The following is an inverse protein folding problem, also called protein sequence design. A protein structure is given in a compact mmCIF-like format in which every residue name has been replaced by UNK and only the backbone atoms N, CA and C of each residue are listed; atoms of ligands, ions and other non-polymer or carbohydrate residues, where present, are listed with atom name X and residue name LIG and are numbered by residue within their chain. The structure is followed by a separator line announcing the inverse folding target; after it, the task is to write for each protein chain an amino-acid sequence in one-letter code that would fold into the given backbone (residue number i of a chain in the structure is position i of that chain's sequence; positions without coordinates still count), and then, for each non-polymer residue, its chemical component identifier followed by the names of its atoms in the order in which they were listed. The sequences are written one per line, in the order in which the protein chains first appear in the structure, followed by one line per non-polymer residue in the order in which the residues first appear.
data_IF_313147466427
#
_entry.id   IF_313147466427
#
_cell.length_a   1.000
_cell.length_b   1.000
_cell.length_c   1.000
_cell.angle_alpha   90.00
_cell.angle_beta   90.00
_cell.angle_gamma   90.00
#
_symmetry.space_group_name_H-M   'P 1'
#
loop_
_entity.id
_entity.type
_entity.pdbx_description
1 polymer ?
#
# COMPACT_ATOMS: atom_id res chain seq x y z
N UNK A 1 -12.64 42.23 12.39
CA UNK A 1 -12.02 41.27 11.29
C UNK A 1 -12.31 39.69 11.18
N UNK A 2 -12.77 39.32 10.21
CA UNK A 2 -13.22 38.25 10.04
C UNK A 2 -11.59 37.46 9.65
N UNK A 3 -11.10 36.65 10.43
CA UNK A 3 -10.16 35.85 10.11
C UNK A 3 -10.24 35.31 8.64
N UNK A 4 -9.62 35.29 7.78
CA UNK A 4 -9.79 34.72 6.21
C UNK A 4 -9.34 33.48 6.65
N UNK A 5 -10.43 32.48 6.35
CA UNK A 5 -10.25 31.04 6.76
C UNK A 5 -9.20 30.56 5.49
N UNK A 6 -8.05 29.81 5.78
CA UNK A 6 -6.86 29.39 4.83
C UNK A 6 -7.45 27.90 4.69
N UNK A 7 -7.48 28.04 3.28
CA UNK A 7 -8.16 26.74 2.54
C UNK A 7 -6.75 26.17 1.31
N UNK A 8 -6.92 25.18 1.51
CA UNK A 8 -5.76 23.62 0.88
C UNK A 8 -6.64 22.75 0.44
N UNK A 9 -5.76 22.98 -0.95
CA UNK A 9 -6.82 21.83 -2.26
C UNK A 9 -5.59 20.53 -2.83
N UNK A 10 -6.36 19.07 -2.21
CA UNK A 10 -5.77 18.24 -3.32
C UNK A 10 -6.38 17.35 -4.04
N UNK A 11 -6.05 16.46 -4.35
CA UNK A 11 -6.58 15.23 -4.69
C UNK A 11 -6.93 14.42 -3.71
N UNK A 12 -8.44 13.97 -3.61
CA UNK A 12 -8.97 13.26 -2.73
C UNK A 12 -8.94 11.88 -2.78
N UNK A 13 -8.16 11.05 -2.05
CA UNK A 13 -7.94 9.04 -2.45
C UNK A 13 -8.80 8.73 -1.91
N UNK A 14 -9.36 9.09 -0.64
CA UNK A 14 -10.35 8.38 0.03
C UNK A 14 -11.48 9.29 0.94
N UNK A 15 -13.00 8.98 0.92
CA UNK A 15 -13.48 10.21 1.56
C UNK A 15 -13.75 9.85 2.62
N UNK A 16 -13.80 10.94 3.54
CA UNK A 16 -14.08 10.55 5.28
C UNK A 16 -13.80 12.39 5.37
N UNK A 17 -14.00 12.51 7.02
CA UNK A 17 -14.01 13.90 7.51
C UNK A 17 -13.11 13.37 8.89
N UNK A 18 -11.89 14.22 8.80
CA UNK A 18 -11.17 13.72 10.42
C UNK A 18 -10.77 15.39 10.50
N UNK A 19 -11.02 15.70 11.80
CA UNK A 19 -10.77 17.01 12.71
C UNK A 19 -9.53 16.75 13.60
N UNK A 20 -8.35 17.32 13.20
CA UNK A 20 -7.54 17.59 14.64
C UNK A 20 -6.63 18.59 14.55
N UNK A 21 -5.53 18.67 15.35
CA UNK A 21 -4.27 19.48 14.94
C UNK A 21 -3.30 18.99 13.75
N UNK A 22 -2.69 19.34 13.23
CA UNK A 22 -1.92 18.93 12.59
C UNK A 22 -0.39 18.81 12.85
N UNK A 23 0.08 17.53 12.63
CA UNK A 23 1.60 17.72 12.91
C UNK A 23 2.12 17.75 11.03
N UNK A 24 3.02 18.55 11.33
CA UNK A 24 4.03 18.13 10.18
C UNK A 24 5.44 17.27 10.34
N UNK A 25 5.47 16.51 9.41
CA UNK A 25 6.77 16.16 9.17
C UNK A 25 7.57 16.97 8.45
N UNK A 26 8.40 17.05 9.44
CA UNK A 26 9.68 17.83 8.75
C UNK A 26 10.07 16.76 7.98
N UNK A 27 10.60 17.20 6.77
CA UNK A 27 11.77 16.07 6.27
C UNK A 27 13.09 16.48 6.83
N UNK A 28 13.93 16.05 7.69
CA UNK A 28 14.94 16.33 8.42
C UNK A 28 16.01 16.96 7.33
N UNK A 29 15.63 18.15 7.64
CA UNK A 29 16.60 19.30 6.06
C UNK A 29 18.12 18.00 6.17
N UNK A 30 18.82 18.09 4.75
CA UNK A 30 19.99 18.24 4.61
C UNK A 30 20.67 19.12 5.64
N UNK A 31 20.78 18.74 7.25
CA UNK A 31 21.62 18.92 8.35
C UNK A 31 23.08 19.13 7.70
N UNK A 32 22.99 20.48 7.19
CA UNK A 32 24.56 20.80 6.82
C UNK A 32 24.93 20.37 7.99
N UNK A 33 25.72 19.42 8.39
CA UNK A 33 26.38 18.88 9.24
C UNK A 33 27.60 18.93 9.44
N UNK A 34 28.96 19.60 10.04
CA UNK A 34 30.01 19.42 10.43
C UNK A 34 30.65 18.61 9.68
N UNK A 35 31.25 18.67 8.51
CA UNK A 35 32.55 18.46 8.28
C UNK A 35 33.34 17.20 8.96
N UNK A 36 34.34 16.58 7.76
CA UNK A 36 35.48 15.88 7.77
C UNK A 36 36.16 16.68 9.54
N UNK A 37 36.84 16.19 10.19
CA UNK A 37 37.26 16.28 11.20
C UNK A 37 38.64 17.69 11.28
N UNK A 38 37.33 18.51 11.28
CA UNK A 38 38.06 19.72 11.80
C UNK A 38 36.55 21.18 12.27
N UNK A 39 36.49 21.21 13.51
CA UNK A 39 35.38 22.37 14.29
C UNK A 39 34.56 21.50 14.40
N UNK A 40 34.48 20.81 15.42
CA UNK A 40 32.85 20.38 16.04
C UNK A 40 33.59 20.98 17.05
N UNK A 41 33.05 22.42 18.11
CA UNK A 41 32.39 23.02 19.21
C UNK A 41 32.75 22.01 20.42
N UNK A 42 34.12 23.06 21.14
CA UNK A 42 34.68 22.75 22.35
C UNK A 42 33.99 22.20 23.47
N UNK A 43 32.24 21.80 23.42
CA UNK A 43 31.50 22.00 24.73
C UNK A 43 30.87 20.71 25.19
N UNK A 44 31.62 19.43 23.99
CA UNK A 44 31.00 18.32 24.81
C UNK A 44 32.30 17.00 24.35
N UNK A 45 33.79 17.76 24.48
CA UNK A 45 34.40 17.00 24.79
C UNK A 45 35.04 16.78 26.40
N UNK A 46 34.98 15.68 26.79
CA UNK A 46 36.13 15.05 27.33
C UNK A 46 37.29 15.08 27.20
N UNK A 47 38.70 14.93 27.19
CA UNK A 47 40.32 14.70 26.79
C UNK A 47 40.24 14.27 25.74
N UNK A 48 40.81 14.54 24.37
CA UNK A 48 40.97 13.90 23.03
C UNK A 48 40.11 13.49 22.14
N UNK A 49 39.54 14.62 21.18
CA UNK A 49 39.05 14.39 20.44
C UNK A 49 39.30 13.91 19.23
N UNK A 50 39.51 12.85 19.20
CA UNK A 50 39.92 11.39 18.71
C UNK A 50 39.05 10.30 18.28
N UNK A 51 37.83 10.37 17.26
CA UNK A 51 37.06 9.42 16.85
C UNK A 51 37.77 7.94 16.64
N UNK A 52 37.42 7.33 17.46
CA UNK A 52 37.73 5.76 17.52
C UNK A 52 36.96 4.70 16.84
N UNK A 53 37.96 4.22 15.20
CA UNK A 53 36.96 4.11 14.60
C UNK A 53 36.15 2.59 15.17
N UNK A 54 36.88 1.67 16.16
CA UNK A 54 36.22 0.84 17.01
C UNK A 54 34.80 1.01 17.42
N UNK A 55 34.52 2.29 17.89
CA UNK A 55 33.92 2.28 18.84
C UNK A 55 31.88 3.06 18.14
N UNK A 56 32.77 3.96 17.33
CA UNK A 56 31.59 3.80 15.85
C UNK A 56 31.58 2.92 15.29
N UNK A 57 32.20 1.84 14.81
CA UNK A 57 31.73 0.66 14.33
C UNK A 57 31.28 0.06 15.29
N UNK A 58 31.16 0.22 16.56
CA UNK A 58 29.86 -0.50 17.73
C UNK A 58 28.55 0.10 17.47
N UNK A 59 28.78 1.58 17.58
CA UNK A 59 27.63 2.26 17.41
C UNK A 59 27.11 2.24 15.63
N UNK A 60 27.24 2.13 15.12
CA UNK A 60 26.57 1.76 13.66
C UNK A 60 26.11 0.56 13.83
N UNK A 61 26.90 -0.54 14.43
CA UNK A 61 26.60 -2.29 14.39
C UNK A 61 25.30 -2.50 14.91
N UNK A 62 25.33 -1.57 16.18
CA UNK A 62 23.68 -1.38 17.36
C UNK A 62 22.81 -0.56 16.48
N UNK A 63 22.71 0.20 15.69
CA UNK A 63 22.48 1.04 14.88
C UNK A 63 21.36 0.18 14.08
N UNK A 64 22.58 -0.49 13.16
CA UNK A 64 21.67 -1.74 12.11
C UNK A 64 20.97 -2.62 12.86
N UNK A 65 21.39 -3.40 13.85
CA UNK A 65 20.72 -4.03 14.69
C UNK A 65 18.91 -3.69 15.15
N UNK A 66 19.01 -2.65 15.47
CA UNK A 66 17.84 -2.11 15.98
C UNK A 66 17.00 -1.59 15.17
N UNK A 67 17.73 -1.07 13.95
CA UNK A 67 16.64 -0.57 12.17
C UNK A 67 16.09 -2.59 11.88
N UNK A 68 16.97 -3.39 11.89
CA UNK A 68 16.75 -4.99 11.73
C UNK A 68 15.09 -5.19 12.96
N UNK A 69 15.62 -5.21 13.68
CA UNK A 69 14.31 -5.60 14.54
C UNK A 69 13.49 -4.77 14.74
N UNK A 70 13.58 -3.09 14.48
CA UNK A 70 11.93 -2.24 14.12
C UNK A 70 11.62 -2.60 12.72
N UNK A 71 12.18 -2.91 11.29
CA UNK A 71 11.63 -3.57 10.41
C UNK A 71 11.06 -5.01 10.31
N UNK A 72 11.30 -6.05 10.85
CA UNK A 72 10.80 -7.23 11.45
C UNK A 72 9.73 -7.19 12.23
N UNK A 73 9.54 -5.93 13.31
CA UNK A 73 8.28 -5.82 13.72
C UNK A 73 7.19 -5.04 13.20
N UNK A 74 7.57 -4.47 12.39
CA UNK A 74 6.78 -3.52 11.02
C UNK A 74 6.45 -4.99 10.07
N UNK A 75 6.84 -5.93 9.47
CA UNK A 75 7.02 -6.62 8.61
C UNK A 75 5.67 -8.02 9.62
N UNK A 76 5.70 -8.14 11.13
CA UNK A 76 4.98 -8.47 11.61
C UNK A 76 3.50 -8.26 11.98
N UNK A 77 3.57 -6.83 11.91
CA UNK A 77 2.41 -5.98 12.57
C UNK A 77 1.24 -6.11 11.05
N UNK A 78 1.85 -5.48 9.82
CA UNK A 78 1.77 -5.65 8.53
C UNK A 78 1.26 -7.40 8.03
N UNK A 79 2.04 -7.99 7.78
CA UNK A 79 1.20 -9.48 7.96
C UNK A 79 -0.42 -9.93 8.78
N UNK A 80 -0.40 -9.61 9.94
CA UNK A 80 -1.48 -9.38 10.43
C UNK A 80 -2.53 -8.21 10.13
N UNK A 81 -2.29 -7.48 9.44
CA UNK A 81 -3.29 -5.90 9.39
C UNK A 81 -3.41 -5.60 7.96
N UNK A 82 -2.33 -6.04 7.06
CA UNK A 82 -2.54 -5.53 6.17
C UNK A 82 -2.46 -6.90 4.89
N UNK A 83 -2.36 -6.74 3.41
CA UNK A 83 -2.37 -7.49 2.56
C UNK A 83 -0.73 -8.12 2.78
N UNK A 84 -0.22 -9.08 1.97
CA UNK A 84 1.10 -9.96 2.03
C UNK A 84 1.69 -9.03 1.21
N UNK A 85 1.39 -8.17 0.25
CA UNK A 85 2.37 -7.32 -1.05
C UNK A 85 2.88 -6.17 0.09
N UNK A 86 2.15 -5.90 1.24
CA UNK A 86 2.32 -4.22 1.76
C UNK A 86 3.62 -4.66 3.03
N UNK A 87 3.29 -5.94 3.38
CA UNK A 87 4.27 -6.81 4.03
C UNK A 87 5.40 -6.88 3.49
N UNK A 88 5.66 -6.97 2.09
CA UNK A 88 6.92 -8.17 1.89
C UNK A 88 8.19 -6.55 1.43
N UNK A 89 7.45 -5.35 1.88
CA UNK A 89 8.64 -4.01 1.84
C UNK A 89 9.26 -3.97 3.00
N UNK A 90 8.64 -4.04 3.75
CA UNK A 90 9.49 -4.35 5.32
C UNK A 90 10.67 -5.90 5.61
N UNK A 91 10.37 -6.18 4.76
CA UNK A 91 11.10 -8.01 4.53
C UNK A 91 12.46 -7.62 3.85
N UNK A 92 11.84 -6.91 2.96
CA UNK A 92 12.82 -6.23 1.96
C UNK A 92 13.97 -5.45 2.03
N UNK A 93 13.36 -4.40 3.31
CA UNK A 93 14.33 -3.41 3.82
C UNK A 93 15.46 -4.32 4.96
N UNK A 94 14.88 -4.87 6.10
CA UNK A 94 15.71 -6.04 6.39
C UNK A 94 16.43 -6.42 6.14
N UNK A 95 16.47 -6.65 4.52
CA UNK A 95 17.44 -7.23 3.80
C UNK A 95 18.51 -6.83 3.16
N UNK A 96 17.99 -5.18 3.04
CA UNK A 96 19.24 -3.94 2.04
C UNK A 96 19.93 -4.06 3.24
N UNK A 97 18.90 -4.25 4.92
CA UNK A 97 20.00 -3.55 6.28
C UNK A 97 21.07 -4.86 6.43
N UNK A 98 20.67 -6.06 6.31
CA UNK A 98 21.81 -7.09 6.40
C UNK A 98 22.85 -7.17 5.43
N UNK A 99 22.61 -6.10 3.90
CA UNK A 99 23.69 -6.71 2.97
C UNK A 99 25.35 -6.22 3.45
N UNK A 100 26.08 -6.98 3.33
CA UNK A 100 27.26 -7.07 3.50
C UNK A 100 28.27 -6.34 3.55
N UNK A 101 27.66 -5.58 2.18
CA UNK A 101 28.78 -5.24 1.28
C UNK A 101 28.12 -3.79 1.45
N UNK A 102 27.31 -3.27 1.81
CA UNK A 102 26.31 -2.03 2.31
C UNK A 102 27.16 -1.49 4.15
N UNK A 103 27.09 -2.81 5.01
CA UNK A 103 27.79 -2.59 6.09
C UNK A 103 29.20 -1.87 5.95
N UNK A 104 30.06 -3.11 4.68
CA UNK A 104 31.59 -2.70 4.68
C UNK A 104 31.75 -1.42 3.99
N UNK A 105 31.14 -0.91 3.24
CA UNK A 105 31.04 0.74 2.65
C UNK A 105 30.79 1.71 3.90
N UNK A 106 30.32 1.33 4.64
CA UNK A 106 29.95 2.40 6.24
C UNK A 106 31.20 2.32 7.01
N UNK A 107 31.50 0.88 7.03
CA UNK A 107 32.64 0.75 8.12
C UNK A 107 34.01 1.22 7.31
N UNK A 108 33.70 1.32 6.00
CA UNK A 108 35.33 2.04 5.54
C UNK A 108 35.27 3.79 5.48
N UNK A 109 34.11 3.78 5.66
CA UNK A 109 34.23 5.14 5.65
C UNK A 109 34.54 6.51 7.20
N UNK A 110 34.11 4.94 7.99
CA UNK A 110 34.51 5.17 9.75
C UNK A 110 35.81 5.16 9.86
N UNK A 111 36.93 4.00 9.14
CA UNK A 111 38.14 3.98 9.25
C UNK A 111 39.02 5.06 8.53
N UNK A 112 37.84 5.86 7.37
CA UNK A 112 38.66 7.13 7.14
C UNK A 112 38.40 8.40 8.35
N UNK A 113 38.24 8.00 9.19
CA UNK A 113 38.08 9.44 10.44
C UNK A 113 36.63 9.46 10.30
N UNK A 114 35.99 9.05 9.78
CA UNK A 114 34.15 9.72 9.77
C UNK A 114 33.42 9.08 11.13
N UNK A 115 32.40 10.10 11.83
CA UNK A 115 31.59 9.50 12.17
C UNK A 115 30.57 8.45 11.80
N UNK A 116 29.88 7.13 12.74
CA UNK A 116 29.07 6.63 12.60
C UNK A 116 27.50 7.10 11.24
N UNK A 117 27.20 8.24 12.22
CA UNK A 117 26.60 9.76 11.54
C UNK A 117 26.77 9.59 9.89
N UNK A 118 28.50 10.13 9.78
CA UNK A 118 28.72 10.53 8.32
C UNK A 118 28.92 8.95 7.61
N UNK A 119 28.79 8.22 7.82
CA UNK A 119 28.94 7.28 7.36
C UNK A 119 27.80 6.43 6.27
N UNK A 120 27.11 6.41 7.40
CA UNK A 120 25.15 6.04 6.80
C UNK A 120 25.30 7.28 5.94
N UNK A 121 25.20 8.52 6.13
CA UNK A 121 24.78 9.68 5.12
C UNK A 121 25.31 9.41 3.98
N UNK A 122 26.45 9.24 4.18
CA UNK A 122 27.88 9.12 3.03
C UNK A 122 27.19 8.32 1.68
N UNK A 123 26.86 6.82 2.58
CA UNK A 123 27.11 5.67 1.48
C UNK A 123 25.19 5.75 1.34
N UNK A 124 24.81 6.43 1.31
CA UNK A 124 23.10 6.37 1.56
C UNK A 124 23.04 7.38 0.15
N UNK A 125 23.99 8.77 0.68
CA UNK A 125 23.73 9.65 -0.34
C UNK A 125 24.48 8.97 -2.00
N UNK A 126 25.62 8.35 -1.64
CA UNK A 126 25.74 7.48 -3.16
C UNK A 126 24.85 6.78 -3.99
N UNK A 127 24.50 5.88 -3.06
CA UNK A 127 23.83 5.05 -3.75
C UNK A 127 21.96 5.94 -4.19
N UNK A 128 21.95 6.86 -3.33
CA UNK A 128 20.39 7.62 -3.93
C UNK A 128 21.25 8.30 -5.31
N UNK A 129 22.43 9.09 -5.24
CA UNK A 129 23.06 10.06 -6.54
C UNK A 129 23.04 8.62 -8.06
N UNK A 130 22.99 6.98 -7.94
CA UNK A 130 22.73 6.67 -8.80
C UNK A 130 21.47 6.02 -9.44
N UNK A 131 20.01 6.48 -8.71
CA UNK A 131 19.07 6.71 -9.02
C UNK A 131 18.02 7.94 -9.63
N UNK A 132 19.37 9.10 -8.93
CA UNK A 132 18.41 10.02 -9.51
C UNK A 132 18.46 10.76 -10.98
N UNK A 133 19.06 9.49 -11.95
CA UNK A 133 18.86 10.34 -13.38
C UNK A 133 18.14 9.29 -14.05
N UNK A 134 16.98 8.64 -13.53
CA UNK A 134 16.72 7.51 -14.26
C UNK A 134 15.09 8.33 -13.65
N UNK A 135 13.75 8.36 -14.70
CA UNK A 135 12.77 8.45 -15.21
C UNK A 135 11.53 7.40 -14.69
N UNK A 136 12.48 6.09 -14.65
CA UNK A 136 12.00 5.21 -14.62
C UNK A 136 10.81 4.87 -13.33
N UNK A 137 9.61 4.38 -13.07
CA UNK A 137 8.87 3.90 -12.13
C UNK A 137 9.14 3.51 -11.00
N UNK A 138 9.85 2.31 -11.26
CA UNK A 138 10.59 1.27 -10.40
C UNK A 138 11.98 1.97 -10.03
N UNK A 139 12.50 3.03 -10.37
CA UNK A 139 13.96 3.23 -10.11
C UNK A 139 13.54 4.45 -8.99
N UNK A 140 12.10 5.22 -9.36
CA UNK A 140 11.56 6.02 -8.01
C UNK A 140 11.61 5.63 -6.88
N UNK A 141 10.55 4.41 -7.07
CA UNK A 141 10.38 3.89 -5.78
C UNK A 141 11.25 2.77 -5.02
N UNK A 142 12.43 2.59 -5.74
CA UNK A 142 13.63 2.52 -5.19
C UNK A 142 14.43 2.97 -4.38
N UNK A 143 14.44 4.40 -5.08
CA UNK A 143 14.98 5.52 -4.59
C UNK A 143 14.32 5.86 -2.58
N UNK A 144 13.20 5.90 -3.21
CA UNK A 144 12.57 5.79 -1.44
C UNK A 144 13.03 5.14 -0.61
N UNK A 145 12.50 3.68 -0.86
CA UNK A 145 12.82 3.04 -0.14
C UNK A 145 14.10 2.96 0.54
N UNK A 146 15.46 3.43 -0.14
CA UNK A 146 16.80 3.52 0.33
C UNK A 146 16.86 5.01 1.55
N UNK A 147 16.28 6.11 0.58
CA UNK A 147 15.61 7.30 1.65
C UNK A 147 15.16 6.98 2.82
N UNK A 148 14.13 6.54 3.02
CA UNK A 148 13.02 5.79 4.24
C UNK A 148 13.96 4.83 5.23
N UNK A 149 15.08 3.52 4.86
CA UNK A 149 16.08 2.70 5.59
C UNK A 149 17.00 3.89 5.97
N UNK A 150 18.27 5.02 5.40
CA UNK A 150 18.63 6.03 5.65
C UNK A 150 17.87 6.68 6.78
N UNK A 151 16.59 6.94 6.93
CA UNK A 151 15.97 7.99 7.90
C UNK A 151 16.14 6.87 9.25
N UNK A 152 15.81 5.48 9.06
CA UNK A 152 15.52 4.71 10.79
C UNK A 152 16.98 4.12 10.76
N UNK A 153 18.07 4.00 9.70
CA UNK A 153 19.58 4.15 10.54
C UNK A 153 19.64 5.23 11.40
N UNK A 154 19.51 6.10 10.66
CA UNK A 154 20.05 7.47 11.50
C UNK A 154 19.05 7.89 12.83
N UNK A 155 17.93 7.36 12.91
CA UNK A 155 17.03 7.48 13.89
C UNK A 155 17.29 6.20 15.10
N UNK A 156 17.64 5.24 14.69
CA UNK A 156 18.23 4.40 15.35
C UNK A 156 19.54 4.78 15.75
N UNK A 157 20.46 5.49 15.63
CA UNK A 157 21.67 5.50 15.64
C UNK A 157 21.51 6.71 17.06
N UNK A 158 21.00 7.64 16.55
CA UNK A 158 20.58 8.92 17.37
C UNK A 158 19.61 8.99 19.00
N UNK A 159 19.37 7.36 18.65
CA UNK A 159 18.30 7.19 19.80
C UNK A 159 17.46 7.85 19.86
N UNK A 160 16.34 8.10 18.59
CA UNK A 160 14.87 8.76 18.49
C UNK A 160 14.45 7.75 19.06
N UNK A 161 13.57 8.40 20.20
CA UNK A 161 12.02 7.03 20.19
C UNK A 161 10.95 7.76 19.56
N UNK A 162 10.53 6.64 18.90
CA UNK A 162 9.35 6.74 18.17
C UNK A 162 8.32 7.46 19.19
N UNK A 163 8.16 8.80 19.06
CA UNK A 163 6.76 8.95 19.88
C UNK A 163 5.51 8.34 20.18
N UNK A 164 5.40 8.30 20.71
CA UNK A 164 4.06 7.47 21.49
C UNK A 164 3.48 8.59 21.22
N UNK A 165 2.90 8.63 20.27
CA UNK A 165 2.12 10.39 20.47
C UNK A 165 0.13 9.75 21.19
N UNK A 166 0.02 10.10 21.92
CA UNK A 166 -1.50 9.90 22.69
C UNK A 166 -2.63 10.27 22.37
N UNK A 167 -2.21 12.23 21.28
CA UNK A 167 -3.33 12.91 20.81
C UNK A 167 -3.90 12.81 19.28
N UNK A 168 -5.04 12.40 19.11
CA UNK A 168 -5.17 12.12 17.91
C UNK A 168 -4.94 13.58 16.80
N UNK A 169 -4.09 12.80 15.69
CA UNK A 169 -3.45 14.27 15.05
C UNK A 169 -3.97 14.04 13.19
N UNK A 170 -3.83 15.21 12.35
CA UNK A 170 -3.65 15.27 11.20
C UNK A 170 -2.20 15.10 10.50
N UNK A 171 -1.51 14.47 9.61
CA UNK A 171 -0.01 14.57 9.39
C UNK A 171 -0.52 15.29 8.27
N UNK A 172 0.62 16.44 8.25
CA UNK A 172 1.13 16.96 6.87
C UNK A 172 2.69 16.94 6.58
N UNK A 173 3.27 16.61 5.26
CA UNK A 173 4.52 16.59 5.26
C UNK A 173 4.54 16.12 2.87
N UNK A 174 6.01 16.50 3.01
CA UNK A 174 6.32 15.97 1.70
C UNK A 174 5.68 14.65 0.70
N UNK A 175 5.84 13.58 1.29
CA UNK A 175 5.40 12.52 1.25
C UNK A 175 5.05 11.34 2.70
N UNK A 176 4.48 10.58 2.77
CA UNK A 176 4.88 9.39 3.22
C UNK A 176 5.23 8.17 3.22
N UNK A 177 5.84 7.86 4.08
CA UNK A 177 6.84 6.00 3.65
C UNK A 177 5.91 5.22 4.21
N UNK A 178 6.13 3.77 3.87
CA UNK A 178 5.31 2.85 4.31
C UNK A 178 5.88 2.68 6.30
N UNK A 179 6.95 3.07 6.49
CA UNK A 179 7.25 3.17 7.67
C UNK A 179 6.76 4.53 8.93
N UNK A 180 6.26 5.29 8.12
CA UNK A 180 5.47 6.62 8.74
C UNK A 180 4.60 5.82 9.43
N UNK A 181 3.41 5.12 8.07
CA UNK A 181 2.48 5.21 8.11
C UNK A 181 2.27 3.73 9.36
N UNK A 182 2.94 2.43 9.57
CA UNK A 182 3.15 1.89 10.15
C UNK A 182 3.55 2.07 11.99
N UNK A 183 3.96 3.53 11.87
CA UNK A 183 4.63 4.14 12.89
C UNK A 183 3.43 4.74 13.52
N UNK A 184 2.63 5.49 13.32
CA UNK A 184 1.11 6.08 13.41
C UNK A 184 -0.07 5.51 13.56
N UNK A 185 0.10 4.46 13.12
CA UNK A 185 -0.85 3.18 13.06
C UNK A 185 -1.95 3.37 14.54
N UNK A 186 -1.56 3.61 15.34
CA UNK A 186 -2.04 3.40 17.01
C UNK A 186 -2.96 4.28 17.19
N UNK A 187 -3.63 4.59 16.48
CA UNK A 187 -5.26 4.64 16.91
C UNK A 187 -5.41 6.65 17.63
N UNK A 188 -4.22 7.34 16.58
CA UNK A 188 -3.69 8.81 16.96
C UNK A 188 -4.28 9.80 15.80
N UNK A 189 -3.47 8.61 14.76
CA UNK A 189 -3.55 8.80 12.97
C UNK A 189 -5.15 9.22 12.43
N UNK A 190 -5.24 10.44 12.28
CA UNK A 190 -6.98 11.00 11.83
C UNK A 190 -6.92 11.02 10.52
N UNK A 191 -6.10 11.15 9.39
CA UNK A 191 -5.85 11.71 8.31
C UNK A 191 -4.41 12.40 7.88
N UNK A 192 -4.32 12.15 6.48
CA UNK A 192 -2.73 13.20 6.17
C UNK A 192 -3.34 13.68 5.06
N UNK A 193 -2.51 14.45 4.68
CA UNK A 193 -1.82 15.81 3.55
C UNK A 193 -0.70 15.47 3.38
N UNK A 194 -0.41 15.22 1.62
CA UNK A 194 0.90 15.42 1.17
C UNK A 194 1.43 16.09 0.02
N UNK A 195 2.20 16.66 -0.19
CA UNK A 195 2.79 17.50 -1.34
C UNK A 195 2.85 16.44 -2.05
N UNK A 196 3.21 15.45 -2.54
CA UNK A 196 3.68 14.42 -3.55
C UNK A 196 2.84 13.30 -3.37
N UNK A 197 2.62 12.24 -4.20
CA UNK A 197 1.66 11.16 -4.09
C UNK A 197 0.68 10.97 -5.36
N UNK A 198 0.11 9.87 -5.17
CA UNK A 198 -0.60 10.15 -6.58
C UNK A 198 -1.56 8.67 -5.97
N UNK A 199 -2.47 8.51 -6.50
CA UNK A 199 -4.16 7.91 -6.52
C UNK A 199 -3.62 6.49 -6.56
N UNK A 200 -2.55 5.96 -6.89
CA UNK A 200 -2.45 4.68 -6.95
C UNK A 200 -0.93 4.41 -6.24
N UNK A 201 -0.47 5.42 -5.26
CA UNK A 201 1.02 5.35 -4.63
C UNK A 201 0.22 3.97 -3.18
N UNK A 202 1.69 3.25 -2.64
CA UNK A 202 1.55 2.82 -1.34
C UNK A 202 0.83 3.55 0.04
N UNK A 203 0.53 5.08 0.09
CA UNK A 203 0.27 5.69 0.97
C UNK A 203 -1.16 5.76 0.41
N UNK A 204 -1.49 5.98 -0.88
CA UNK A 204 -2.92 5.78 -1.32
C UNK A 204 -4.01 4.81 -1.08
N UNK A 205 -3.01 3.49 -0.84
CA UNK A 205 -3.80 2.43 -1.06
C UNK A 205 -3.94 2.14 0.72
N UNK A 206 -2.73 2.32 1.21
CA UNK A 206 -3.61 2.03 2.69
C UNK A 206 -3.99 3.45 2.93
N UNK A 207 -4.79 4.36 2.58
CA UNK A 207 -5.33 5.28 3.04
C UNK A 207 -6.81 4.61 3.22
N UNK A 208 -6.89 3.90 1.94
CA UNK A 208 -8.26 2.79 1.37
C UNK A 208 -8.25 2.17 2.28
N UNK A 209 -7.35 1.23 2.48
CA UNK A 209 -7.41 0.11 3.40
C UNK A 209 -7.59 0.32 4.77
N UNK A 210 -7.34 1.51 5.52
CA UNK A 210 -7.51 1.56 7.16
C UNK A 210 -9.02 2.77 7.13
N UNK A 211 -9.49 3.15 6.24
CA UNK A 211 -10.61 4.26 6.10
C UNK A 211 -10.48 5.13 6.53
N UNK A 212 -8.84 5.81 6.56
CA UNK A 212 -8.91 7.09 6.90
C UNK A 212 -9.19 8.10 5.88
N UNK A 213 -9.55 9.74 5.58
CA UNK A 213 -9.51 10.65 4.49
C UNK A 213 -8.28 10.83 4.74
N UNK A 214 -7.70 11.23 3.13
CA UNK A 214 -6.11 11.38 2.76
C UNK A 214 -6.15 12.62 1.74
N UNK A 215 -5.74 13.47 1.18
CA UNK A 215 -5.45 14.04 -0.16
C UNK A 215 -4.08 14.27 -0.10
N UNK A 216 -3.54 14.28 -1.99
CA UNK A 216 -2.50 13.93 -2.04
C UNK A 216 -2.35 14.98 -3.13
N UNK A 217 -1.08 15.84 -3.58
CA UNK A 217 -0.98 16.67 -4.44
C UNK A 217 -1.56 18.14 -3.89
N UNK A 218 -1.08 18.40 -2.73
CA UNK A 218 -1.38 19.55 -1.77
C UNK A 218 0.27 20.47 -2.35
N UNK A 219 -0.03 20.92 -2.83
CA UNK A 219 1.28 22.03 -3.19
C UNK A 219 1.55 23.37 -1.52
N UNK A 220 0.06 23.60 -1.10
CA UNK A 220 0.58 24.88 -0.50
C UNK A 220 0.61 24.67 0.91
N UNK A 221 1.46 23.28 1.21
CA UNK A 221 1.47 22.86 2.62
C UNK A 221 2.93 23.59 3.39
N UNK A 222 3.18 23.59 4.18
CA UNK A 222 4.40 24.38 5.13
C UNK A 222 4.54 23.73 6.22
N UNK A 223 5.62 24.00 6.75
CA UNK A 223 6.02 23.83 8.16
C UNK A 223 5.37 24.54 9.17
N UNK A 224 4.79 25.71 8.84
CA UNK A 224 4.21 26.44 9.82
C UNK A 224 3.06 26.43 9.88
N UNK A 225 2.62 24.70 9.59
CA UNK A 225 1.24 25.06 9.73
C UNK A 225 0.82 23.55 10.92
N UNK A 226 2.40 23.27 11.48
CA UNK A 226 2.39 22.30 12.86
C UNK A 226 1.85 22.75 14.15
N UNK A 227 0.72 22.13 14.71
CA UNK A 227 -0.30 22.85 15.98
C UNK A 227 -1.38 23.33 15.36
N UNK A 228 -1.16 24.45 14.20
CA UNK A 228 -2.64 24.48 14.18
C UNK A 228 -4.22 23.43 13.91
N UNK A 229 -5.44 23.78 14.06
CA UNK A 229 -6.55 23.34 13.58
C UNK A 229 -6.57 23.14 12.16
N UNK A 230 -6.82 21.98 11.80
CA UNK A 230 -7.59 21.55 10.99
C UNK A 230 -8.56 20.60 10.60
N UNK A 231 -9.79 20.95 9.63
CA UNK A 231 -10.47 20.00 9.15
C UNK A 231 -9.90 19.55 8.18
N UNK A 232 -9.73 18.39 7.67
CA UNK A 232 -9.35 17.92 6.40
C UNK A 232 -10.88 16.57 5.72
N UNK A 233 -11.09 17.28 4.96
CA UNK A 233 -12.82 16.70 4.07
C UNK A 233 -12.39 16.12 2.92
N UNK A 234 -12.03 15.00 2.74
CA UNK A 234 -12.04 13.65 1.50
C UNK A 234 -12.87 13.94 0.91
N UNK A 235 -14.24 14.37 0.95
CA UNK A 235 -15.06 14.52 -0.04
C UNK A 235 -15.38 15.39 -0.86
N UNK A 236 -14.64 16.23 -0.50
CA UNK A 236 -14.62 17.51 -1.58
C UNK A 236 -12.94 17.92 -2.18
N UNK A 237 -11.93 16.74 -1.17
CA UNK A 237 -10.43 17.23 -1.77
C UNK A 237 -10.16 18.52 -1.20
N UNK A 238 -10.81 19.12 0.37
CA UNK A 238 -10.37 20.46 0.95
C UNK A 238 -10.09 20.25 2.20
N UNK A 239 -9.26 20.96 2.56
CA UNK A 239 -8.49 20.91 4.02
C UNK A 239 -8.61 22.30 4.57
N UNK A 240 -9.61 22.64 5.45
CA UNK A 240 -9.52 23.81 6.35
C UNK A 240 -8.79 24.29 7.65
N UNK A 241 -7.56 24.87 7.61
CA UNK A 241 -7.13 25.68 8.10
C UNK A 241 -7.84 26.67 9.20
N UNK A 242 -7.11 26.40 10.41
CA UNK A 242 -8.11 27.34 11.82
C UNK A 242 -9.26 27.73 11.44
N UNK A 243 -10.48 26.87 10.99
CA UNK A 243 -11.72 26.95 11.13
C UNK A 243 -11.96 27.96 12.30
N UNK A 244 -13.35 28.88 11.80
CA UNK A 244 -14.06 29.50 12.60
C UNK A 244 -15.21 28.21 13.67
N UNK A 245 -15.50 28.69 14.60
CA UNK A 245 -16.67 27.82 15.24
C UNK A 245 -17.58 27.90 14.62
N UNK A 246 -18.44 28.72 13.85
CA UNK A 246 -19.53 28.26 13.48
C UNK A 246 -18.78 26.80 11.95
N UNK A 247 -17.80 26.87 10.97
CA UNK A 247 -17.23 25.82 10.24
C UNK A 247 -16.73 24.63 11.15
N UNK A 248 -16.30 24.85 12.65
CA UNK A 248 -16.05 23.41 13.15
C UNK A 248 -17.54 22.98 13.70
N UNK A 249 -18.64 23.22 13.95
CA UNK A 249 -19.90 22.77 14.50
C UNK A 249 -20.31 22.37 13.10
N UNK A 250 -20.48 22.95 11.92
CA UNK A 250 -20.99 22.67 11.20
C UNK A 250 -20.09 20.73 10.88
N UNK A 251 -18.65 21.16 10.61
CA UNK A 251 -18.43 20.09 10.67
C UNK A 251 -18.03 18.67 10.88
N UNK A 252 -17.72 19.21 12.36
CA UNK A 252 -18.48 18.11 13.75
C UNK A 252 -19.87 17.40 13.61
N UNK A 253 -20.75 18.12 13.01
CA UNK A 253 -21.87 17.74 12.60
C UNK A 253 -22.35 16.44 11.83
N UNK A 254 -21.16 17.29 10.64
CA UNK A 254 -20.96 16.18 9.12
C UNK A 254 -20.54 15.16 9.77
N UNK A 255 -19.55 14.88 10.68
CA UNK A 255 -18.88 14.03 11.03
C UNK A 255 -19.36 13.06 12.06
N UNK A 256 -20.09 13.30 12.67
CA UNK A 256 -21.20 13.04 13.65
C UNK A 256 -22.30 11.83 12.67
N UNK A 257 -22.41 12.75 11.54
CA UNK A 257 -23.46 11.73 10.75
C UNK A 257 -23.32 10.64 10.17
N UNK A 258 -21.75 11.10 9.65
CA UNK A 258 -21.39 9.94 8.46
C UNK A 258 -20.69 8.83 9.73
N UNK A 259 -20.69 9.07 10.85
CA UNK A 259 -20.57 7.81 11.72
C UNK A 259 -21.49 7.35 12.24
N UNK A 260 -22.51 7.90 11.94
CA UNK A 260 -23.71 7.02 12.33
C UNK A 260 -24.45 6.65 11.03
N UNK A 261 -23.89 6.99 9.81
CA UNK A 261 -24.37 6.23 9.02
C UNK A 261 -23.46 5.02 8.61
N UNK A 262 -21.87 4.88 9.06
CA UNK A 262 -20.96 4.47 8.90
C UNK A 262 -21.55 2.91 10.09
N UNK A 263 -21.57 3.40 11.10
CA UNK A 263 -22.46 2.08 12.07
C UNK A 263 -23.40 1.79 11.47
N UNK A 264 -24.50 2.46 10.99
CA UNK A 264 -25.99 2.18 10.38
C UNK A 264 -25.58 0.98 9.49
N UNK A 265 -24.73 1.33 8.52
CA UNK A 265 -24.16 0.43 7.48
C UNK A 265 -23.52 -1.10 7.93
N UNK A 266 -22.49 -0.49 8.92
CA UNK A 266 -21.96 -2.01 9.54
C UNK A 266 -23.25 -2.71 10.09
N UNK A 267 -24.21 -2.34 10.78
CA UNK A 267 -25.52 -3.10 11.73
C UNK A 267 -25.61 -3.79 10.66
N UNK A 268 -25.86 -3.82 9.02
CA UNK A 268 -26.23 -4.15 7.94
C UNK A 268 -25.77 -5.64 7.59
N UNK A 269 -24.27 -5.57 8.06
CA UNK A 269 -23.82 -6.55 6.85
C UNK A 269 -24.25 -7.70 7.22
N UNK A 270 -24.93 -8.41 8.48
CA UNK A 270 -25.20 -9.96 8.39
C UNK A 270 -27.08 -9.56 8.08
N UNK A 271 -27.47 -8.80 8.03
CA UNK A 271 -29.04 -8.07 7.53
C UNK A 271 -29.20 -9.11 5.97
N UNK A 272 -30.25 -9.70 6.22
CA UNK A 272 -30.53 -10.65 4.93
C UNK A 272 -31.12 -9.06 4.03
N UNK A 273 -30.62 -9.04 2.59
CA UNK A 273 -31.48 -7.81 1.65
C UNK A 273 -32.51 -8.35 1.43
N UNK A 274 -33.80 -7.30 1.83
CA UNK A 274 -34.92 -7.31 1.56
C UNK A 274 -35.53 -6.19 0.73
N UNK A 275 -35.92 -6.06 -0.38
CA UNK A 275 -36.65 -4.44 -0.49
C UNK A 275 -37.97 -4.26 0.29
N UNK A 276 -38.28 -3.52 -0.01
CA UNK A 276 -39.70 -2.76 0.57
C UNK A 276 -40.77 -3.74 0.30
N UNK A 277 -40.89 -3.90 -0.85
CA UNK A 277 -42.25 -4.75 -1.07
C UNK A 277 -41.82 -6.81 -0.84
N UNK A 278 -41.03 -6.96 0.02
CA UNK A 278 -40.44 -8.03 0.54
C UNK A 278 -39.57 -8.93 -0.32
N UNK A 279 -38.97 -8.55 -1.14
CA UNK A 279 -38.09 -9.58 -2.11
C UNK A 279 -36.79 -9.96 -1.50
N UNK A 280 -36.13 -11.14 -1.58
CA UNK A 280 -34.84 -11.43 -1.45
C UNK A 280 -34.07 -11.19 -2.30
N UNK A 281 -32.34 -10.37 -2.13
CA UNK A 281 -31.85 -10.38 -2.97
C UNK A 281 -30.26 -10.80 -2.48
N UNK A 282 -30.12 -11.57 -3.46
CA UNK A 282 -28.23 -11.83 -3.06
C UNK A 282 -27.54 -10.51 -3.54
N UNK A 283 -26.80 -10.15 -2.23
CA UNK A 283 -25.41 -9.17 -2.30
C UNK A 283 -23.94 -9.77 -2.53
N UNK A 284 -23.71 -9.98 -4.02
CA UNK A 284 -22.15 -10.84 -4.01
C UNK A 284 -21.13 -9.84 -4.87
N UNK A 285 -20.02 -10.04 -4.01
CA UNK A 285 -19.02 -9.37 -4.25
C UNK A 285 -18.41 -9.63 -5.92
N UNK A 286 -17.57 -8.81 -6.30
CA UNK A 286 -16.39 -9.01 -7.33
C UNK A 286 -15.20 -8.58 -6.50
N UNK A 287 -14.26 -9.88 -7.29
CA UNK A 287 -12.67 -10.11 -6.55
C UNK A 287 -11.57 -10.25 -7.76
N UNK A 288 -10.31 -9.74 -7.09
CA UNK A 288 -9.52 -10.03 -8.31
C UNK A 288 -8.13 -10.84 -7.82
N UNK A 289 -8.47 -11.43 -6.66
CA UNK A 289 -7.39 -12.41 -5.59
C UNK A 289 -8.33 -12.65 -4.72
N UNK A 290 -6.86 -13.39 -3.77
CA UNK A 290 -7.58 -14.66 -2.58
C UNK A 290 -7.97 -13.58 -1.29
N UNK A 291 -7.25 -12.07 -1.92
CA UNK A 291 -7.68 -11.38 0.10
C UNK A 291 -8.82 -10.91 -0.32
N UNK A 292 -9.30 -10.89 -1.77
CA UNK A 292 -11.00 -10.22 -1.61
C UNK A 292 -11.83 -11.35 -1.22
N UNK A 293 -11.78 -12.27 -1.21
CA UNK A 293 -12.67 -13.36 -0.40
C UNK A 293 -12.71 -12.79 0.90
N UNK A 294 -11.86 -12.79 1.85
CA UNK A 294 -12.01 -12.03 3.01
C UNK A 294 -12.27 -10.92 3.41
N UNK A 295 -12.12 -9.85 2.78
CA UNK A 295 -12.99 -8.44 2.59
C UNK A 295 -14.58 -8.71 2.08
N UNK A 296 -14.84 -9.60 1.39
CA UNK A 296 -16.35 -10.21 0.85
C UNK A 296 -16.72 -9.90 2.40
N UNK A 297 -16.31 -11.52 2.76
CA UNK A 297 -16.87 -12.09 4.00
C UNK A 297 -17.02 -10.60 5.41
N UNK A 298 -16.11 -9.82 5.34
CA UNK A 298 -15.92 -8.75 6.48
C UNK A 298 -16.87 -8.03 5.75
N UNK A 299 -17.57 -7.72 4.72
CA UNK A 299 -18.43 -6.71 4.46
C UNK A 299 -19.78 -7.48 4.43
N UNK A 300 -20.01 -8.79 4.57
CA UNK A 300 -21.23 -9.40 4.62
C UNK A 300 -21.64 -10.03 3.50
N UNK A 301 -20.86 -10.42 2.21
CA UNK A 301 -21.35 -10.40 1.14
C UNK A 301 -21.65 -12.27 1.19
N UNK A 302 -23.04 -11.97 0.10
CA UNK A 302 -23.96 -13.50 0.03
C UNK A 302 -22.96 -14.81 -0.64
N UNK A 303 -22.26 -14.22 -1.21
CA UNK A 303 -21.08 -14.44 -1.58
C UNK A 303 -20.19 -14.23 -2.69
N UNK A 304 -19.66 -15.05 -3.89
CA UNK A 304 -18.48 -14.02 -4.88
C UNK A 304 -19.50 -14.37 -6.21
N UNK A 305 -19.97 -13.18 -6.79
CA UNK A 305 -21.05 -13.36 -7.88
C UNK A 305 -19.71 -12.99 -9.26
N UNK A 306 -18.42 -12.39 -8.93
CA UNK A 306 -17.60 -13.08 -10.35
C UNK A 306 -15.89 -12.67 -9.21
N UNK A 307 -15.60 -13.79 -9.79
CA UNK A 307 -13.78 -14.17 -9.04
C UNK A 307 -13.33 -13.37 -10.69
N UNK A 308 -12.63 -12.40 -11.09
CA UNK A 308 -11.57 -12.41 -12.05
C UNK A 308 -10.46 -13.30 -12.03
N UNK A 309 -9.92 -14.16 -12.76
CA UNK A 309 -8.96 -15.29 -13.22
C UNK A 309 -7.94 -14.05 -13.69
N UNK A 310 -7.96 -13.33 -14.46
CA UNK A 310 -6.77 -12.85 -15.38
C UNK A 310 -5.49 -12.36 -14.48
N UNK A 311 -5.37 -12.24 -12.91
CA UNK A 311 -4.51 -11.69 -12.41
C UNK A 311 -3.46 -12.99 -12.58
N UNK A 312 -3.79 -14.08 -12.08
CA UNK A 312 -3.17 -15.44 -12.42
C UNK A 312 -1.98 -15.43 -13.98
N UNK A 313 -2.36 -14.60 -14.61
CA UNK A 313 -1.89 -14.62 -16.15
C UNK A 313 -1.41 -13.48 -16.42
N UNK A 314 -1.07 -12.73 -15.93
CA UNK A 314 -0.68 -11.12 -15.74
C UNK A 314 0.77 -10.96 -15.33
N UNK A 315 1.81 -9.89 -15.62
CA UNK A 315 3.12 -9.85 -14.91
C UNK A 315 3.88 -11.40 -14.37
N UNK A 316 4.08 -12.07 -15.68
CA UNK A 316 4.59 -13.44 -15.45
C UNK A 316 5.42 -13.86 -16.72
N UNK A 317 6.07 -14.55 -16.84
CA UNK A 317 7.10 -14.95 -18.13
C UNK A 317 6.63 -16.52 -18.61
N UNK A 318 5.72 -16.88 -17.59
CA UNK A 318 5.12 -18.68 -18.21
C UNK A 318 3.41 -18.26 -17.36
N UNK A 319 2.64 -19.73 -18.39
CA UNK A 319 1.17 -19.33 -17.46
C UNK A 319 1.49 -20.11 -16.26
N UNK A 320 0.06 -19.82 -15.72
CA UNK A 320 0.12 -20.43 -14.28
C UNK A 320 -0.21 -22.32 -14.60
N UNK A 321 0.36 -22.99 -13.73
CA UNK A 321 0.13 -24.40 -13.74
C UNK A 321 -1.30 -24.70 -13.26
N UNK A 322 -1.51 -25.73 -13.34
CA UNK A 322 -2.97 -26.70 -12.77
C UNK A 322 -2.85 -26.60 -11.39
N UNK A 323 -1.70 -26.93 -11.15
CA UNK A 323 -1.68 -26.85 -9.54
C UNK A 323 -1.75 -25.59 -8.33
N UNK A 324 -1.12 -24.49 -9.38
CA UNK A 324 -1.10 -23.24 -8.57
C UNK A 324 -2.67 -22.72 -8.54
N UNK A 325 -3.64 -22.93 -9.70
CA UNK A 325 -4.90 -22.69 -9.77
C UNK A 325 -5.74 -23.27 -8.91
N UNK A 326 -5.48 -24.66 -8.77
CA UNK A 326 -6.04 -25.25 -8.09
C UNK A 326 -5.98 -24.78 -6.52
N UNK A 327 -4.74 -25.05 -6.29
CA UNK A 327 -4.69 -24.29 -4.84
C UNK A 327 -4.94 -23.35 -4.24
N UNK A 328 -5.09 -21.89 -5.21
CA UNK A 328 -5.73 -20.50 -5.14
C UNK A 328 -7.71 -21.12 -4.78
N UNK A 329 -7.92 -21.51 -6.55
CA UNK A 329 -9.67 -21.79 -6.34
C UNK A 329 -9.88 -23.10 -4.69
N UNK A 330 -9.10 -23.44 -4.43
CA UNK A 330 -8.94 -24.33 -2.97
C UNK A 330 -9.18 -23.27 -2.34
N UNK A 331 -8.57 -22.75 -2.03
CA UNK A 331 -8.21 -21.29 -0.79
C UNK A 331 -9.82 -20.54 -0.74
N UNK A 332 -9.72 -20.17 -1.88
CA UNK A 332 -10.99 -19.27 -2.02
C UNK A 332 -12.60 -19.85 -1.72
N UNK A 333 -12.42 -21.01 -2.21
CA UNK A 333 -13.62 -21.76 -1.73
C UNK A 333 -14.08 -22.37 0.05
N UNK A 334 -12.99 -23.19 -0.05
CA UNK A 334 -12.81 -23.20 1.51
C UNK A 334 -13.08 -21.99 2.60
N UNK A 335 -12.79 -20.88 2.36
CA UNK A 335 -12.82 -19.48 2.65
C UNK A 335 -14.61 -19.25 2.83
N UNK A 336 -15.19 -19.59 1.70
CA UNK A 336 -16.39 -18.94 1.55
C UNK A 336 -17.37 -19.99 1.69
N UNK A 337 -16.86 -21.13 1.86
CA UNK A 337 -17.73 -22.59 2.59
C UNK A 337 -19.15 -22.70 1.77
N UNK A 338 -20.14 -22.48 1.93
CA UNK A 338 -21.18 -22.91 1.20
C UNK A 338 -21.69 -21.72 0.20
N UNK A 339 -21.23 -20.77 0.57
CA UNK A 339 -21.10 -19.41 -0.22
C UNK A 339 -20.95 -19.69 -1.50
N UNK A 340 -22.01 -19.29 -2.55
CA UNK A 340 -21.59 -19.33 -4.17
C UNK A 340 -20.00 -18.62 -4.38
N UNK A 341 -19.22 -19.15 -4.84
CA UNK A 341 -18.27 -18.50 -5.73
C UNK A 341 -18.20 -18.60 -7.43
N UNK A 342 -18.41 -17.82 -8.25
CA UNK A 342 -18.80 -17.47 -9.46
C UNK A 342 -17.36 -17.39 -10.38
N UNK A 343 -16.31 -18.16 -10.60
CA UNK A 343 -15.09 -17.97 -10.89
C UNK A 343 -15.68 -17.75 -12.51
N UNK A 344 -14.88 -16.70 -13.42
CA UNK A 344 -14.75 -16.70 -14.72
C UNK A 344 -13.29 -16.92 -15.23
N UNK A 345 -13.77 -17.73 -16.53
CA UNK A 345 -12.68 -18.08 -16.89
C UNK A 345 -11.70 -17.11 -17.97
N UNK A 346 -10.71 -17.50 -18.18
CA UNK A 346 -9.32 -16.26 -18.54
C UNK A 346 -10.10 -15.56 -19.66
N UNK A 347 -10.02 -13.86 -19.10
CA UNK A 347 -10.76 -12.82 -20.09
C UNK A 347 -9.07 -12.17 -20.58
N UNK A 348 -8.26 -12.87 -21.34
CA UNK A 348 -6.93 -11.95 -21.63
C UNK A 348 -6.64 -11.92 -23.22
N UNK A 349 -6.57 -10.63 -23.58
CA UNK A 349 -6.46 -10.06 -25.23
C UNK A 349 -6.67 -9.39 -25.75
N UNK A 350 -6.96 -8.14 -25.08
CA UNK A 350 -7.11 -6.72 -25.31
C UNK A 350 -6.21 -5.93 -24.91
N UNK A 351 -6.36 -4.98 -24.01
CA UNK A 351 -5.23 -4.23 -23.79
C UNK A 351 -4.14 -4.67 -22.56
N UNK A 352 -4.26 -6.15 -22.42
CA UNK A 352 -3.20 -6.83 -21.30
C UNK A 352 -2.85 -7.49 -22.12
N UNK A 353 -1.36 -7.13 -22.46
CA UNK A 353 0.11 -8.10 -22.57
C UNK A 353 0.57 -9.15 -21.75
N UNK A 354 0.47 -10.13 -22.62
CA UNK A 354 0.56 -11.35 -21.63
C UNK A 354 2.27 -11.71 -22.41
N UNK A 355 3.27 -11.62 -22.33
CA UNK A 355 4.36 -11.81 -22.99
C UNK A 355 4.52 -13.28 -23.76
N UNK A 356 4.48 -14.64 -23.01
CA UNK A 356 3.99 -15.63 -23.07
C UNK A 356 2.99 -16.57 -24.30
N UNK A 357 1.96 -15.37 -24.77
CA UNK A 357 1.21 -15.58 -25.44
C UNK A 357 1.87 -14.85 -26.89
N UNK A 358 1.95 -15.63 -27.70
CA UNK A 358 2.44 -14.88 -28.74
C UNK A 358 1.38 -14.26 -29.81
N UNK A 359 0.91 -13.28 -29.25
CA UNK A 359 -0.27 -13.05 -29.94
C UNK A 359 0.47 -11.70 -31.07
N UNK A 360 -0.60 -11.75 -31.96
CA UNK A 360 -0.32 -10.83 -32.89
C UNK A 360 -0.97 -9.30 -32.81
N UNK A 361 -0.09 -8.26 -32.81
CA UNK A 361 -0.89 -7.04 -32.65
C UNK A 361 -2.00 -6.82 -33.49
N UNK A 362 -3.37 -6.93 -32.51
CA UNK A 362 -4.13 -6.53 -34.03
C UNK A 362 -4.49 -5.26 -33.88
N UNK A 363 -5.54 -4.36 -34.80
CA UNK A 363 -5.70 -3.46 -35.26
C UNK A 363 -6.76 -2.62 -33.98
N UNK A 364 -7.71 -3.46 -33.91
CA UNK A 364 -8.64 -3.39 -32.30
C UNK A 364 -8.84 -4.21 -31.95
N UNK A 365 -8.18 -5.01 -30.22
CA UNK A 365 -8.18 -5.58 -29.43
C UNK A 365 -9.12 -5.99 -28.93
N UNK A 366 -10.47 -5.05 -28.83
CA UNK A 366 -11.56 -5.22 -28.40
C UNK A 366 -12.41 -6.01 -28.64
N UNK A 367 -12.79 -5.94 -30.05
CA UNK A 367 -13.32 -6.77 -30.88
C UNK A 367 -12.70 -7.96 -31.55
N UNK A 368 -11.29 -8.06 -31.15
CA UNK A 368 -10.92 -9.36 -31.52
C UNK A 368 -10.72 -10.49 -30.91
N UNK A 369 -9.42 -11.30 -30.63
CA UNK A 369 -9.18 -12.61 -30.21
C UNK A 369 -8.68 -12.49 -28.63
N UNK A 370 -10.21 -12.26 -27.98
CA UNK A 370 -9.95 -12.37 -26.57
C UNK A 370 -11.21 -13.34 -25.76
N UNK A 371 -10.97 -13.17 -24.28
CA UNK A 371 -12.36 -14.16 -23.70
C UNK A 371 -12.36 -15.16 -24.20
N UNK A 372 -13.59 -15.71 -24.54
CA UNK A 372 -13.82 -17.60 -24.74
C UNK A 372 -13.10 -17.56 -26.23
N UNK A 373 -13.23 -16.50 -27.13
CA UNK A 373 -12.40 -17.18 -28.49
C UNK A 373 -11.08 -17.08 -27.83
N UNK A 374 -10.36 -16.77 -27.14
CA UNK A 374 -8.89 -17.35 -26.89
C UNK A 374 -8.77 -18.49 -26.18
N UNK A 375 -10.01 -18.94 -25.14
CA UNK A 375 -9.80 -19.74 -24.24
C UNK A 375 -9.98 -21.14 -25.61
N UNK A 376 -10.97 -21.03 -26.39
CA UNK A 376 -10.99 -21.81 -27.98
C UNK A 376 -9.69 -21.93 -28.65
N UNK A 377 -9.02 -21.13 -28.64
CA UNK A 377 -7.76 -20.84 -29.92
C UNK A 377 -6.87 -21.77 -28.35
N UNK A 378 -6.37 -20.95 -27.76
CA UNK A 378 -5.41 -21.64 -26.86
C UNK A 378 -6.41 -22.88 -25.68
N UNK A 379 -6.51 -23.83 -26.79
CA UNK A 379 -6.79 -25.25 -25.61
C UNK A 379 -6.53 -25.52 -24.68
N UNK A 380 -4.52 -25.65 -24.69
CA UNK A 380 -4.45 -26.40 -23.30
C UNK A 380 -4.16 -25.75 -22.14
N UNK A 381 -4.04 -24.19 -22.53
CA UNK A 381 -4.37 -23.00 -21.38
C UNK A 381 -5.83 -23.26 -20.76
N UNK A 382 -6.37 -23.25 -21.72
CA UNK A 382 -8.07 -23.05 -20.87
C UNK A 382 -8.36 -24.93 -20.09
N UNK A 383 -7.74 -26.19 -20.36
CA UNK A 383 -7.98 -27.05 -20.25
C UNK A 383 -7.39 -26.99 -18.90
N UNK A 384 -6.38 -26.83 -18.67
CA UNK A 384 -5.46 -26.85 -17.51
C UNK A 384 -6.50 -25.89 -16.33
N UNK A 385 -6.74 -24.67 -16.42
CA UNK A 385 -8.10 -23.72 -15.78
C UNK A 385 -9.05 -24.80 -15.64
N UNK A 386 -9.99 -25.22 -16.37
CA UNK A 386 -10.75 -26.03 -16.16
C UNK A 386 -11.00 -27.35 -15.47
N UNK A 387 -9.29 -28.19 -15.66
CA UNK A 387 -9.20 -29.22 -14.83
C UNK A 387 -9.03 -28.72 -13.39
N UNK A 388 -8.02 -27.59 -12.67
CA UNK A 388 -7.91 -27.32 -11.69
C UNK A 388 -9.61 -26.61 -11.04
N UNK A 389 -10.43 -25.93 -11.76
CA UNK A 389 -11.55 -25.57 -11.34
C UNK A 389 -12.53 -26.73 -10.91
N UNK A 390 -12.43 -27.86 -11.69
CA UNK A 390 -13.29 -28.78 -11.52
C UNK A 390 -12.71 -29.47 -10.19
N UNK A 391 -11.39 -30.00 -10.06
CA UNK A 391 -10.43 -30.24 -8.47
C UNK A 391 -11.26 -29.23 -7.83
N UNK A 392 -11.10 -28.06 -7.58
CA UNK A 392 -11.59 -27.14 -6.76
C UNK A 392 -13.13 -27.32 -6.43
N UNK A 393 -14.02 -28.21 -7.16
CA UNK A 393 -15.53 -27.57 -6.48
C UNK A 393 -15.55 -28.92 -5.68
N UNK A 394 -14.98 -30.00 -5.30
CA UNK A 394 -14.92 -30.58 -4.16
C UNK A 394 -14.95 -30.02 -2.75
N UNK A 395 -14.64 -29.03 -2.57
CA UNK A 395 -14.15 -27.69 -1.71
C UNK A 395 -15.45 -26.66 -1.32
N UNK A 396 -15.97 -26.34 -1.91
CA UNK A 396 -16.91 -25.25 -1.85
C UNK A 396 -18.22 -25.11 -3.43
N UNK A 397 -18.63 -24.29 -3.13
CA UNK A 397 -20.24 -24.10 -3.65
C UNK A 397 -19.38 -23.38 -5.57
N UNK A 398 -18.69 -23.77 -6.25
CA UNK A 398 -18.33 -23.18 -7.88
C UNK A 398 -19.56 -23.05 -8.53
N UNK A 399 -19.59 -21.94 -9.42
CA UNK A 399 -20.03 -21.82 -10.49
C UNK A 399 -19.15 -21.36 -11.56
N UNK A 400 -19.08 -21.38 -12.80
CA UNK A 400 -17.90 -21.43 -13.90
C UNK A 400 -18.71 -20.68 -14.72
N UNK A 401 -18.05 -19.12 -15.18
CA UNK A 401 -18.96 -18.38 -16.09
C UNK A 401 -17.64 -17.95 -17.09
N UNK A 402 -18.43 -18.12 -18.45
CA UNK A 402 -17.62 -18.21 -19.80
C UNK A 402 -17.82 -16.32 -20.15
N UNK A 403 -16.56 -16.09 -20.28
CA UNK A 403 -16.93 -14.25 -20.92
C UNK A 403 -16.83 -14.21 -22.36
N UNK A 404 -17.32 -13.32 -22.66
CA UNK A 404 -17.49 -12.76 -24.19
C UNK A 404 -18.33 -13.70 -25.45
N UNK A 405 -18.95 -14.81 -24.70
CA UNK A 405 -19.71 -15.25 -25.43
C UNK A 405 -20.73 -14.61 -26.43
N UNK A 406 -20.18 -14.80 -27.80
CA UNK A 406 -21.33 -14.27 -28.90
C UNK A 406 -22.10 -15.04 -29.63
N UNK A 407 -22.11 -16.49 -29.72
CA UNK A 407 -22.81 -17.58 -30.26
C UNK A 407 -22.91 -19.01 -29.19
N UNK A 408 -24.32 -19.71 -29.68
CA UNK A 408 -24.21 -21.23 -28.86
C UNK A 408 -23.37 -21.95 -29.66
N UNK A 409 -22.74 -22.03 -30.74
CA UNK A 409 -21.44 -22.90 -30.84
C UNK A 409 -20.37 -23.08 -29.74
N UNK A 410 -20.24 -21.69 -29.32
CA UNK A 410 -18.84 -21.31 -28.27
C UNK A 410 -19.59 -21.99 -27.08
N UNK A 411 -20.49 -21.73 -26.51
CA UNK A 411 -20.93 -22.46 -25.16
C UNK A 411 -20.92 -23.99 -25.63
N UNK A 412 -21.40 -24.79 -26.19
CA UNK A 412 -21.35 -26.25 -26.97
C UNK A 412 -19.84 -26.54 -27.38
N UNK A 413 -19.21 -26.26 -27.00
CA UNK A 413 -17.77 -26.11 -27.78
C UNK A 413 -17.28 -26.21 -26.29
N UNK A 414 -17.61 -25.37 -25.53
CA UNK A 414 -17.10 -25.13 -24.41
C UNK A 414 -17.30 -26.65 -23.16
N UNK A 415 -18.56 -26.54 -23.42
CA UNK A 415 -19.09 -28.15 -22.81
C UNK A 415 -18.46 -28.92 -23.06
N UNK A 416 -18.10 -29.22 -24.61
CA UNK A 416 -17.27 -30.71 -24.87
C UNK A 416 -16.12 -30.81 -24.04
N UNK A 417 -15.74 -29.23 -24.20
CA UNK A 417 -14.29 -29.43 -23.32
C UNK A 417 -14.28 -29.68 -21.92
N UNK A 418 -15.16 -29.33 -21.52
CA UNK A 418 -15.41 -29.51 -19.56
C UNK A 418 -16.29 -30.94 -19.30
N UNK A 419 -16.74 -31.34 -19.89
CA UNK A 419 -17.11 -33.46 -20.01
C UNK A 419 -16.49 -33.98 -20.31
#
# INVERSE_FOLDING_TARGET
MCKKIELLHGISVFPGIAIGRIKYRLEEEQETFSAKPEETSKDKLGASGTIFPENEIHILERAIEQAIEKENTFYKRALQETDKDSASIFAFHALILKDVELHKMMCQEIQKGGSADFAIQSVFSAQLAHFSDSDDMYFRERKRDLEDLRHILLSCLRGIKDDEESTPFILMGEDLSPSDTMRYRKNTFLGFVTREGSLFSHTAILSRSIGIPALVQCQEISPEMEGRLCILDGFSGTAFLDPDKDLLEEYRLKQAKEEEKRKALHDLKNKQCISKDGKIMQVFANIADETGAEVALENGADGIGLFRSEFLYMNRNAAPSEEEQFLLYREVLEKMKEKEVVVRVFDIGADKEVPYLLQEKEKNPALGIRGIRLCLRERALFKAQIRALLRASLYGNLSILLPMISSMEEVLETKKIIE
#
